data_IF_492723879034
#
_entry.id   IF_492723879034
#
_cell.length_a   1.000
_cell.length_b   1.000
_cell.length_c   1.000
_cell.angle_alpha   90.00
_cell.angle_beta   90.00
_cell.angle_gamma   90.00
#
_symmetry.space_group_name_H-M   'P 1'
#
loop_
_entity.id
_entity.type
_entity.pdbx_description
1 polymer ?
#
# COMPACT_ATOMS: atom_id res chain seq x y z
N UNK A 1 -13.25 8.13 -7.43
CA UNK A 1 -12.21 8.10 -9.10
C UNK A 1 -11.35 7.09 -8.90
N UNK A 2 -11.32 6.02 -9.67
CA UNK A 2 -10.56 4.63 -9.41
C UNK A 2 -9.68 4.91 -10.32
N UNK A 3 -7.82 5.22 -9.69
CA UNK A 3 -6.66 5.83 -10.45
C UNK A 3 -5.59 4.72 -10.25
N UNK A 4 -5.10 4.80 -12.07
CA UNK A 4 -4.05 3.66 -11.73
C UNK A 4 -2.85 4.49 -11.72
N UNK A 5 -2.08 3.83 -10.74
CA UNK A 5 -0.75 4.53 -10.51
C UNK A 5 0.52 3.82 -11.00
N UNK A 6 1.27 4.08 -11.31
CA UNK A 6 2.94 3.63 -11.20
C UNK A 6 4.31 4.19 -10.81
N UNK A 7 4.97 3.47 -10.66
CA UNK A 7 6.60 4.13 -10.98
C UNK A 7 7.26 3.97 -8.77
N UNK A 8 7.80 4.47 -8.49
CA UNK A 8 8.60 4.14 -7.19
C UNK A 8 8.43 5.16 -5.93
N UNK A 9 8.48 4.25 -4.85
CA UNK A 9 8.67 4.48 -3.64
C UNK A 9 7.87 5.90 -3.42
N UNK A 10 6.78 5.79 -2.79
CA UNK A 10 6.28 7.00 -1.92
C UNK A 10 7.28 7.40 -0.54
N UNK A 11 7.24 8.38 -0.40
CA UNK A 11 7.73 8.86 1.23
C UNK A 11 6.34 8.56 2.22
N UNK A 12 6.85 8.39 3.14
CA UNK A 12 5.86 8.50 4.26
C UNK A 12 5.12 9.76 4.23
N UNK A 13 3.87 9.49 4.59
CA UNK A 13 2.80 10.53 4.92
C UNK A 13 1.69 10.34 5.36
N UNK A 14 0.86 11.63 5.30
CA UNK A 14 -0.80 10.93 6.19
C UNK A 14 -1.49 12.11 5.01
N UNK A 15 -2.73 11.47 4.50
CA UNK A 15 -3.57 12.08 3.63
C UNK A 15 -4.11 13.38 4.07
N UNK A 16 -4.17 14.31 3.19
CA UNK A 16 -4.83 15.32 3.19
C UNK A 16 -6.25 15.79 2.60
N UNK A 17 -7.50 16.10 2.72
CA UNK A 17 -8.52 16.46 2.15
C UNK A 17 -8.42 17.84 2.33
N UNK A 18 -8.70 18.47 0.78
CA UNK A 18 -9.00 20.35 0.71
C UNK A 18 -10.15 19.98 1.04
N UNK A 19 -10.86 21.03 1.88
CA UNK A 19 -12.01 21.40 2.24
C UNK A 19 -12.62 22.19 1.53
N UNK A 20 -12.14 22.80 0.52
CA UNK A 20 -12.73 23.63 -0.26
C UNK A 20 -13.40 22.63 -2.04
N UNK A 21 -12.25 21.90 -2.13
CA UNK A 21 -12.77 20.95 -3.17
C UNK A 21 -13.82 19.28 -3.19
N UNK A 22 -13.91 19.15 -1.70
CA UNK A 22 -14.46 18.57 -0.96
C UNK A 22 -16.25 18.94 -0.95
N UNK A 23 -16.37 20.70 -0.24
CA UNK A 23 -17.17 21.12 -0.59
C UNK A 23 -18.37 21.29 -1.45
N UNK A 24 -17.91 21.52 -2.96
CA UNK A 24 -17.88 21.32 -4.02
C UNK A 24 -18.82 22.64 -4.30
N UNK A 25 -19.29 23.73 -3.26
CA UNK A 25 -19.77 24.95 -3.18
C UNK A 25 -20.42 24.52 -1.94
N UNK A 26 -21.31 23.38 -1.49
CA UNK A 26 -22.23 23.44 0.04
C UNK A 26 -21.11 23.31 0.95
N UNK A 27 -21.82 24.55 2.08
CA UNK A 27 -21.20 24.89 3.65
C UNK A 27 -21.17 23.55 4.16
N UNK A 28 -19.85 23.19 4.43
CA UNK A 28 -19.28 22.21 5.46
C UNK A 28 -19.39 22.85 6.71
N UNK A 29 -20.45 23.03 6.88
CA UNK A 29 -20.84 23.34 8.91
C UNK A 29 -20.92 22.78 9.46
N UNK A 30 -21.08 21.91 9.76
CA UNK A 30 -20.84 20.67 10.48
C UNK A 30 -19.43 20.61 10.80
N UNK A 31 -18.07 20.34 10.26
CA UNK A 31 -17.03 20.23 10.12
C UNK A 31 -16.23 21.91 11.04
N UNK A 32 -15.99 21.01 12.42
CA UNK A 32 -14.99 21.92 13.37
C UNK A 32 -14.32 21.96 12.66
N UNK A 33 -13.31 22.91 12.83
CA UNK A 33 -12.22 22.79 12.14
C UNK A 33 -10.96 22.61 13.26
N UNK A 34 -11.15 23.81 14.45
CA UNK A 34 -10.54 23.54 15.71
C UNK A 34 -10.06 22.30 16.11
N UNK A 35 -11.00 20.96 15.57
CA UNK A 35 -10.60 19.40 15.47
C UNK A 35 -9.99 18.84 14.68
N UNK A 36 -9.54 19.48 13.68
CA UNK A 36 -8.68 18.62 12.34
C UNK A 36 -7.27 19.33 12.37
N UNK A 37 -6.45 18.26 12.63
CA UNK A 37 -4.96 18.44 11.53
C UNK A 37 -4.76 18.96 10.51
N UNK A 38 -4.88 20.52 10.68
CA UNK A 38 -4.40 20.98 9.29
C UNK A 38 -3.12 21.05 8.52
N UNK A 39 -3.02 20.64 7.32
CA UNK A 39 -1.58 20.95 6.62
C UNK A 39 -0.94 22.27 7.12
N UNK A 40 0.10 22.44 7.23
CA UNK A 40 1.36 23.49 7.61
C UNK A 40 1.17 24.37 6.22
N UNK A 41 1.27 24.28 5.00
CA UNK A 41 1.00 24.76 3.91
C UNK A 41 0.18 25.39 4.06
N UNK A 42 -1.28 24.53 3.81
CA UNK A 42 -2.73 24.76 3.82
C UNK A 42 -3.50 24.69 4.93
N UNK A 43 -4.15 25.22 5.65
CA UNK A 43 -5.06 25.07 7.02
C UNK A 43 -6.17 24.44 6.21
N UNK A 44 -6.98 24.60 5.09
CA UNK A 44 -7.85 24.23 4.35
C UNK A 44 -7.84 22.76 3.97
N UNK A 45 -6.40 22.69 3.86
CA UNK A 45 -6.22 20.94 4.07
C UNK A 45 -6.25 20.30 5.28
N UNK A 46 -6.73 19.28 5.46
CA UNK A 46 -6.67 18.66 6.69
C UNK A 46 -6.48 16.97 6.50
N UNK A 47 -6.20 16.55 7.45
CA UNK A 47 -6.60 15.18 7.64
C UNK A 47 -7.66 14.94 7.94
N UNK A 48 -8.21 13.41 6.99
CA UNK A 48 -9.11 13.01 7.20
C UNK A 48 -9.21 12.29 8.49
N UNK A 49 -10.70 12.05 8.95
CA UNK A 49 -10.75 11.67 10.41
C UNK A 49 -10.47 9.77 10.53
N UNK A 50 -11.05 9.07 9.42
CA UNK A 50 -10.91 8.36 8.86
C UNK A 50 -10.41 8.33 7.38
N UNK A 51 -9.06 7.43 6.91
CA UNK A 51 -8.91 7.01 5.21
C UNK A 51 -8.70 6.03 5.10
N UNK A 52 -9.29 5.43 3.73
CA UNK A 52 -10.05 4.54 3.13
C UNK A 52 -8.85 4.16 1.79
N UNK A 53 -8.57 3.23 2.19
CA UNK A 53 -7.54 2.75 1.03
C UNK A 53 -8.41 1.08 -0.29
N UNK A 54 -8.77 1.60 -1.20
CA UNK A 54 -9.52 0.33 -1.90
C UNK A 54 -8.73 -0.37 -2.96
N UNK A 55 -7.92 -1.67 -2.82
CA UNK A 55 -7.28 -2.21 -4.03
C UNK A 55 -8.34 -2.94 -5.03
N UNK A 56 -8.04 -2.42 -5.87
CA UNK A 56 -9.20 -3.31 -7.31
C UNK A 56 -7.86 -4.48 -8.16
N UNK A 57 -6.52 -4.04 -7.69
CA UNK A 57 -6.05 -5.63 -8.17
C UNK A 57 -4.83 -5.89 -7.12
N UNK A 58 -4.27 -7.01 -6.94
CA UNK A 58 -3.57 -7.65 -5.94
C UNK A 58 -1.94 -7.51 -6.91
N UNK A 59 -1.60 -5.68 -6.16
CA UNK A 59 -0.45 -5.20 -6.94
C UNK A 59 0.16 -4.27 -5.66
N UNK A 60 1.23 -4.61 -4.90
CA UNK A 60 2.09 -3.95 -4.41
C UNK A 60 1.77 -3.64 -2.51
N UNK A 61 1.55 -2.62 -2.06
CA UNK A 61 0.62 -2.73 -0.86
C UNK A 61 0.97 -1.36 -0.15
N UNK A 62 0.57 -1.53 0.95
CA UNK A 62 0.71 0.18 2.14
C UNK A 62 1.65 -0.47 3.35
N UNK A 63 2.94 0.54 3.80
CA UNK A 63 3.46 0.51 4.80
C UNK A 63 3.27 1.49 5.77
N UNK A 64 3.14 0.67 7.21
CA UNK A 64 3.13 2.52 8.35
C UNK A 64 4.30 2.19 8.65
N UNK A 65 5.68 2.99 8.53
CA UNK A 65 6.63 2.90 9.24
C UNK A 65 6.70 3.42 10.86
N UNK A 66 5.86 3.91 11.72
CA UNK A 66 5.51 3.99 12.58
C UNK A 66 4.43 3.39 13.86
N UNK A 67 4.08 1.94 13.24
CA UNK A 67 2.96 1.15 14.03
C UNK A 67 3.81 0.24 14.23
N UNK A 68 3.76 0.07 15.73
CA UNK A 68 4.24 -1.06 16.26
C UNK A 68 4.05 -2.34 15.70
N UNK A 69 5.45 -3.43 15.47
CA UNK A 69 4.95 -4.45 14.78
C UNK A 69 4.04 -4.77 13.88
N UNK A 70 4.15 -3.58 13.16
CA UNK A 70 2.88 -3.58 11.60
C UNK A 70 4.34 -3.87 10.19
N UNK A 71 4.05 -4.72 9.66
CA UNK A 71 4.46 -5.07 8.31
C UNK A 71 3.77 -4.78 7.53
N UNK A 72 4.02 -4.37 6.19
CA UNK A 72 3.24 -4.15 4.88
C UNK A 72 2.07 -4.77 5.03
N UNK A 73 0.79 -4.20 4.97
CA UNK A 73 -0.59 -4.73 4.45
C UNK A 73 -0.19 -4.72 2.87
N UNK A 74 0.16 -6.30 2.23
CA UNK A 74 0.28 -6.32 0.69
C UNK A 74 -1.31 -6.18 0.31
N UNK A 75 -1.33 -5.40 -0.96
CA UNK A 75 -2.63 -5.41 -1.41
C UNK A 75 -3.03 -6.40 -1.86
N UNK A 76 -4.32 -6.69 -1.98
CA UNK A 76 -5.51 -8.02 -2.63
C UNK A 76 -6.56 -7.24 -3.73
N UNK A 77 -7.17 -7.87 -4.42
CA UNK A 77 -8.35 -7.70 -5.12
C UNK A 77 -9.38 -7.11 -4.13
N UNK A 78 -10.08 -6.13 -4.23
CA UNK A 78 -11.43 -5.74 -2.87
C UNK A 78 -10.62 -5.54 -1.94
N UNK A 79 -9.84 -6.20 -1.19
CA UNK A 79 -9.37 -5.52 0.05
C UNK A 79 -9.51 -3.60 0.37
N UNK A 80 -10.05 -3.49 1.54
CA UNK A 80 -10.14 -2.30 1.92
C UNK A 80 -8.92 -2.19 3.06
N UNK A 81 -8.38 -0.98 3.19
CA UNK A 81 -7.49 -0.65 4.74
C UNK A 81 -8.43 0.60 5.05
N UNK A 82 -8.37 0.35 6.42
CA UNK A 82 -8.94 1.88 7.03
C UNK A 82 -7.85 2.21 7.79
N UNK A 83 -8.15 3.18 7.73
CA UNK A 83 -6.80 3.67 9.11
C UNK A 83 -7.70 5.03 9.97
N UNK A 84 -7.98 5.05 11.00
CA UNK A 84 -8.11 5.86 11.88
C UNK A 84 -6.80 6.87 12.33
N UNK A 85 -7.23 8.12 11.96
CA UNK A 85 -6.22 8.86 11.89
C UNK A 85 -6.18 10.13 13.21
N UNK A 86 -7.76 9.58 14.29
CA UNK A 86 -7.55 10.53 15.32
C UNK A 86 -7.36 9.34 16.59
N UNK A 87 -6.80 9.91 17.69
CA UNK A 87 -7.53 9.44 18.71
C UNK A 87 -8.49 10.77 19.62
N UNK A 88 -9.67 10.45 19.66
CA UNK A 88 -10.90 11.53 19.74
C UNK A 88 -9.94 12.62 21.30
N UNK A 89 -9.54 12.28 22.22
CA UNK A 89 -8.97 12.60 23.04
C UNK A 89 -7.93 13.36 22.97
N UNK A 90 -7.56 13.05 21.71
CA UNK A 90 -5.86 13.91 21.63
C UNK A 90 -6.07 14.81 20.07
N UNK A 91 -7.31 15.22 19.82
CA UNK A 91 -7.32 16.36 18.63
C UNK A 91 -6.84 17.79 19.15
N UNK A 92 -6.35 18.52 18.20
CA UNK A 92 -6.51 18.28 16.73
C UNK A 92 -5.48 17.41 16.47
N UNK A 93 -4.38 16.88 17.15
CA UNK A 93 -3.22 16.39 16.71
C UNK A 93 -3.82 14.94 15.97
N UNK A 94 -3.37 14.39 15.00
CA UNK A 94 -3.35 13.29 14.51
C UNK A 94 -2.45 12.10 14.66
N UNK A 95 -3.13 10.94 14.62
CA UNK A 95 -2.02 9.59 14.85
C UNK A 95 -0.72 9.25 14.29
N UNK A 96 0.38 9.78 14.69
CA UNK A 96 1.91 9.25 13.67
C UNK A 96 2.03 8.26 13.28
N UNK A 97 1.20 6.77 14.03
CA UNK A 97 1.29 5.78 13.58
C UNK A 97 -0.19 5.42 12.44
N UNK A 98 -0.83 6.66 11.59
CA UNK A 98 -1.66 6.63 10.99
C UNK A 98 -0.61 6.78 9.46
N UNK A 99 0.61 6.96 10.07
CA UNK A 99 1.37 7.92 8.78
C UNK A 99 1.83 6.92 7.51
N UNK A 100 1.52 6.73 6.01
CA UNK A 100 1.90 5.10 5.54
C UNK A 100 2.61 5.87 4.06
N UNK A 101 3.20 5.10 3.35
CA UNK A 101 3.13 5.29 1.73
C UNK A 101 2.76 3.46 1.24
N UNK A 102 2.50 4.41 -0.37
CA UNK A 102 2.09 3.32 -1.13
C UNK A 102 3.61 2.42 -1.55
N UNK A 103 3.70 1.01 -1.57
CA UNK A 103 4.33 0.15 -2.06
C UNK A 103 3.75 0.25 -3.78
N UNK A 104 4.80 0.65 -5.23
CA UNK A 104 4.38 0.51 -6.18
C UNK A 104 5.62 -0.32 -6.81
N UNK A 105 5.36 -0.80 -8.04
CA UNK A 105 6.02 -1.59 -8.69
C UNK A 105 6.49 -0.40 -9.90
N UNK A 106 7.52 -0.29 -10.28
CA UNK A 106 7.63 0.48 -11.33
C UNK A 106 7.16 -0.29 -12.93
N UNK A 107 6.76 -1.31 -13.14
CA UNK A 107 6.34 -1.91 -14.13
C UNK A 107 4.56 -2.57 -14.35
N UNK A 108 4.40 -2.64 -12.97
CA UNK A 108 2.66 -3.21 -12.79
C UNK A 108 1.89 -2.10 -12.00
N UNK A 109 1.01 -2.22 -12.95
CA UNK A 109 -0.11 -0.50 -12.96
C UNK A 109 -0.67 -1.25 -11.66
N UNK A 110 -1.17 0.19 -9.98
CA UNK A 110 -1.98 -0.48 -9.00
C UNK A 110 -2.96 0.17 -9.12
N UNK A 111 -4.46 -0.58 -9.55
CA UNK A 111 -5.42 0.47 -9.52
C UNK A 111 -5.95 0.30 -7.55
N UNK A 112 -5.81 1.56 -7.14
CA UNK A 112 -6.93 2.30 -6.06
C UNK A 112 -7.80 3.30 -6.22
N UNK A 113 -8.53 3.12 -5.34
CA UNK A 113 -9.01 4.20 -5.31
C UNK A 113 -8.61 4.46 -3.64
N UNK A 114 -8.82 6.04 -3.27
CA UNK A 114 -8.51 6.84 -1.93
C UNK A 114 -9.83 7.30 -1.59
N UNK A 115 -9.58 7.42 -0.24
CA UNK A 115 -11.30 7.94 -0.06
C UNK A 115 -10.96 8.40 1.23
N UNK A 116 -11.69 9.37 1.68
CA UNK A 116 -11.63 9.91 3.47
C UNK A 116 -12.90 10.25 3.91
N UNK A 117 -13.02 10.08 5.26
CA UNK A 117 -14.19 10.79 5.99
C UNK A 117 -13.94 11.98 6.74
N UNK A 118 -14.59 12.91 6.80
CA UNK A 118 -14.52 13.91 7.63
C UNK A 118 -15.93 14.37 8.64
N UNK A 119 -15.22 14.04 9.94
CA UNK A 119 -16.39 14.17 11.22
C UNK A 119 -15.29 14.91 12.39
N UNK A 120 -15.72 15.07 13.01
CA UNK A 120 -15.60 16.17 14.25
C UNK A 120 -15.16 15.19 15.26
N UNK A 121 -15.61 13.58 15.50
CA UNK A 121 -15.45 12.55 16.47
C UNK A 121 -14.99 11.01 15.47
N UNK A 122 -14.53 10.08 15.89
CA UNK A 122 -14.46 9.18 15.05
C UNK A 122 -15.68 8.56 14.60
N UNK A 123 -16.01 7.90 13.46
CA UNK A 123 -17.86 7.49 13.98
C UNK A 123 -17.06 6.12 14.45
N UNK A 124 -18.36 5.68 15.73
CA UNK A 124 -18.26 4.31 15.69
C UNK A 124 -19.00 3.27 14.82
N UNK A 125 -18.21 2.12 14.66
CA UNK A 125 -18.68 1.00 13.39
C UNK A 125 -19.94 0.26 14.02
N UNK A 126 -20.28 0.52 15.40
CA UNK A 126 -21.25 -0.10 15.88
C UNK A 126 -22.57 0.36 15.51
N UNK A 127 -23.70 -0.25 15.62
CA UNK A 127 -24.74 0.02 14.89
C UNK A 127 -26.02 0.38 15.94
N UNK A 128 -25.45 0.07 16.99
CA UNK A 128 -25.99 0.64 18.07
C UNK A 128 -25.72 2.04 18.84
N UNK A 129 -24.56 2.63 18.34
CA UNK A 129 -23.89 4.27 18.37
C UNK A 129 -24.93 5.22 17.84
N UNK A 130 -24.68 6.43 18.73
CA UNK A 130 -25.12 6.92 17.84
C UNK A 130 -24.76 7.55 16.37
N UNK A 131 -25.26 8.04 15.11
CA UNK A 131 -24.64 8.49 14.18
C UNK A 131 -24.03 9.51 14.15
N UNK A 132 -22.62 9.91 13.88
CA UNK A 132 -22.22 10.57 13.74
C UNK A 132 -22.30 11.42 12.47
N UNK A 133 -22.46 12.80 12.39
CA UNK A 133 -22.39 13.63 10.69
C UNK A 133 -21.22 13.77 10.76
N UNK A 134 -20.71 13.07 9.56
CA UNK A 134 -19.39 13.72 8.62
C UNK A 134 -19.54 13.27 6.97
N UNK A 135 -18.66 13.40 6.36
CA UNK A 135 -18.66 13.69 4.91
C UNK A 135 -17.87 12.34 3.87
N UNK A 136 -18.48 11.76 3.69
CA UNK A 136 -17.22 11.04 2.80
C UNK A 136 -17.19 11.33 1.71
N UNK A 137 -15.41 11.27 0.86
CA UNK A 137 -15.00 11.40 -0.01
C UNK A 137 -14.48 11.06 -0.95
N UNK A 138 -14.13 10.96 -2.29
CA UNK A 138 -12.91 10.43 -2.81
C UNK A 138 -11.62 11.58 -2.96
N UNK A 139 -10.88 11.03 -2.79
CA UNK A 139 -9.53 11.87 -2.78
C UNK A 139 -9.43 12.13 -4.22
N UNK A 140 -8.69 13.39 -4.81
CA UNK A 140 -8.80 13.19 -6.29
C UNK A 140 -9.93 14.23 -6.86
N UNK A 141 -9.79 15.30 -6.85
CA UNK A 141 -10.94 15.96 -8.13
C UNK A 141 -10.34 16.48 -8.89
N UNK A 142 -11.24 16.93 -9.88
CA UNK A 142 -10.76 17.44 -11.77
C UNK A 142 -9.86 18.78 -11.37
N UNK A 143 -9.64 19.44 -9.99
CA UNK A 143 -9.01 20.80 -9.67
C UNK A 143 -8.12 19.93 -8.87
N UNK A 144 -7.86 19.10 -8.26
CA UNK A 144 -6.47 18.77 -7.55
C UNK A 144 -6.90 17.22 -7.66
N UNK A 145 -6.40 16.64 -8.77
CA UNK A 145 -6.73 15.44 -9.06
C UNK A 145 -5.20 14.61 -8.33
N UNK A 146 -5.64 13.07 -8.10
CA UNK A 146 -4.90 12.33 -7.26
C UNK A 146 -3.43 11.90 -8.01
N UNK A 147 -3.10 13.40 -8.43
CA UNK A 147 -1.72 13.22 -9.00
C UNK A 147 -0.39 13.38 -7.87
N UNK A 148 -0.39 11.93 -7.80
CA UNK A 148 0.85 12.24 -6.30
C UNK A 148 1.97 13.17 -6.47
N UNK A 149 1.91 13.99 -7.90
CA UNK A 149 2.14 15.46 -7.72
C UNK A 149 3.33 16.11 -6.42
N UNK A 150 3.69 15.53 -5.48
CA UNK A 150 4.58 16.14 -4.68
C UNK A 150 3.86 17.41 -3.76
N UNK A 151 3.03 17.37 -3.28
CA UNK A 151 3.20 18.25 -2.16
C UNK A 151 2.72 18.21 -0.86
N UNK A 152 3.01 17.00 -0.33
CA UNK A 152 3.29 16.30 0.87
C UNK A 152 4.32 16.66 1.97
N UNK A 153 5.32 17.06 1.00
CA UNK A 153 6.44 17.35 1.57
C UNK A 153 7.39 18.18 2.28
N UNK A 154 6.36 19.16 2.98
CA UNK A 154 7.05 20.44 3.77
C UNK A 154 7.58 20.13 5.14
N UNK A 155 7.52 18.49 5.25
CA UNK A 155 8.22 18.69 6.58
C UNK A 155 9.32 17.64 6.44
N UNK A 156 9.74 17.10 5.47
CA UNK A 156 10.67 16.06 5.45
C UNK A 156 12.16 16.42 5.20
N UNK A 157 12.83 17.88 5.24
CA UNK A 157 13.97 18.33 5.37
C UNK A 157 14.42 18.78 6.65
N UNK A 158 13.57 19.33 8.00
CA UNK A 158 13.74 19.38 9.22
C UNK A 158 14.37 18.84 10.55
N UNK A 159 13.51 17.85 10.35
CA UNK A 159 13.31 17.20 11.42
C UNK A 159 14.44 15.66 11.54
N UNK A 160 14.28 14.74 9.79
CA UNK A 160 15.06 13.84 9.71
C UNK A 160 16.46 13.21 10.19
N UNK A 161 17.40 14.55 10.27
CA UNK A 161 18.88 14.29 10.09
C UNK A 161 19.26 14.02 11.11
N UNK A 162 18.53 14.60 12.25
CA UNK A 162 18.85 14.23 13.93
C UNK A 162 18.57 12.97 14.70
N UNK A 163 17.38 12.25 14.36
CA UNK A 163 17.10 11.51 15.12
C UNK A 163 17.41 9.42 14.62
N UNK A 164 17.75 9.78 12.80
CA UNK A 164 18.18 8.12 12.44
C UNK A 164 19.69 7.77 12.51
N UNK A 165 19.75 7.73 13.98
CA UNK A 165 21.07 7.35 14.18
C UNK A 165 21.46 6.00 14.11
N UNK A 166 20.66 5.49 13.04
CA UNK A 166 20.97 4.05 12.63
C UNK A 166 20.04 3.68 11.16
N UNK A 167 21.29 4.24 10.05
CA UNK A 167 20.91 4.30 8.51
C UNK A 167 20.06 3.38 8.40
N UNK A 168 18.52 3.02 8.41
CA UNK A 168 17.56 1.74 8.36
C UNK A 168 18.37 1.15 6.90
N UNK A 169 18.77 0.18 6.64
CA UNK A 169 18.75 -0.28 5.05
C UNK A 169 17.93 -0.19 4.30
N UNK A 170 18.41 -0.04 2.61
CA UNK A 170 17.20 0.22 2.26
C UNK A 170 16.85 -1.13 1.79
N UNK A 171 15.79 -1.13 0.95
CA UNK A 171 14.58 -2.36 0.80
C UNK A 171 15.13 -2.76 -0.80
N UNK A 172 15.42 -4.37 -0.71
CA UNK A 172 15.42 -4.67 -1.89
C UNK A 172 14.28 -6.31 -1.86
N UNK A 173 13.53 -5.77 -3.05
CA UNK A 173 12.85 -6.51 -3.46
C UNK A 173 13.03 -7.92 -4.51
N UNK A 174 12.65 -9.45 -4.35
CA UNK A 174 12.23 -10.28 -5.22
C UNK A 174 11.51 -11.00 -4.72
N UNK A 175 11.21 -11.02 -6.14
CA UNK A 175 9.48 -11.57 -6.97
C UNK A 175 9.99 -13.29 -6.80
N UNK A 176 9.59 -13.96 -6.26
CA UNK A 176 9.53 -15.99 -6.71
C UNK A 176 8.64 -15.90 -7.64
N UNK A 177 8.94 -16.89 -8.21
CA UNK A 177 8.36 -17.63 -9.25
C UNK A 177 9.10 -18.87 -8.70
N UNK A 178 7.91 -20.07 -8.72
CA UNK A 178 8.33 -21.28 -7.80
C UNK A 178 7.35 -22.20 -8.41
N UNK A 179 7.91 -22.97 -9.01
CA UNK A 179 7.52 -24.33 -9.80
C UNK A 179 7.77 -25.30 -9.56
N UNK A 180 6.85 -26.82 -8.86
CA UNK A 180 7.34 -27.77 -7.63
C UNK A 180 6.62 -28.67 -8.48
N UNK A 181 7.93 -29.92 -9.02
CA UNK A 181 6.95 -30.88 -9.82
C UNK A 181 8.21 -32.30 -8.58
N UNK A 182 7.09 -33.15 -8.62
CA UNK A 182 7.57 -34.90 -8.06
C UNK A 182 8.56 -34.79 -6.95
N UNK A 183 8.08 -33.75 -5.92
CA UNK A 183 8.61 -33.54 -4.42
C UNK A 183 10.06 -32.30 -4.59
N UNK A 184 10.56 -31.60 -5.81
CA UNK A 184 11.15 -30.89 -6.04
C UNK A 184 10.57 -29.09 -6.14
N UNK A 185 11.09 -28.35 -6.40
CA UNK A 185 11.06 -27.21 -6.89
C UNK A 185 11.71 -25.93 -7.19
N UNK A 186 11.70 -25.50 -8.59
CA UNK A 186 12.27 -24.90 -9.05
C UNK A 186 11.70 -23.57 -8.46
N UNK A 187 13.21 -22.20 -8.40
CA UNK A 187 12.75 -21.18 -7.40
C UNK A 187 13.31 -20.36 -8.26
N UNK A 188 12.74 -19.40 -9.28
CA UNK A 188 13.75 -18.20 -9.50
C UNK A 188 12.76 -16.95 -9.01
N UNK A 189 13.96 -16.22 -8.52
CA UNK A 189 13.65 -15.17 -7.97
C UNK A 189 14.53 -13.85 -8.88
N UNK A 190 13.31 -12.56 -9.44
CA UNK A 190 14.00 -11.69 -10.11
C UNK A 190 14.09 -10.28 -9.32
N UNK A 191 14.28 -9.25 -9.54
CA UNK A 191 13.91 -8.08 -8.92
C UNK A 191 13.03 -7.18 -9.92
N UNK A 192 12.85 -6.12 -9.53
CA UNK A 192 11.42 -5.26 -9.79
C UNK A 192 12.14 -4.89 -11.46
N UNK A 193 13.00 -4.79 -11.84
CA UNK A 193 13.68 -4.83 -13.36
C UNK A 193 13.10 -6.37 -14.06
N UNK A 194 12.44 -6.91 -13.64
CA UNK A 194 12.28 -8.76 -14.16
C UNK A 194 13.51 -9.72 -14.45
N UNK A 195 15.12 -8.95 -14.33
CA UNK A 195 15.81 -9.66 -13.93
C UNK A 195 16.16 -10.43 -13.18
N UNK A 196 16.78 -11.77 -13.82
CA UNK A 196 16.75 -13.08 -12.86
C UNK A 196 18.14 -12.69 -12.12
N UNK A 197 17.77 -12.58 -10.91
CA UNK A 197 19.03 -12.46 -9.29
C UNK A 197 19.25 -13.60 -9.07
N UNK A 198 18.23 -14.45 -8.85
CA UNK A 198 18.63 -15.72 -8.05
C UNK A 198 17.55 -16.94 -9.00
N UNK A 199 18.05 -18.00 -8.31
CA UNK A 199 17.82 -19.62 -9.43
C UNK A 199 18.26 -20.10 -8.56
N UNK A 200 18.07 -21.43 -8.35
CA UNK A 200 17.62 -22.95 -7.61
C UNK A 200 16.78 -23.67 -7.49
N UNK A 201 17.24 -24.69 -7.45
CA UNK A 201 16.11 -25.85 -6.96
C UNK A 201 16.16 -26.44 -5.23
N UNK A 202 15.24 -26.78 -4.71
CA UNK A 202 15.02 -27.16 -3.87
C UNK A 202 14.09 -28.53 -3.32
N UNK A 203 13.89 -28.85 -2.19
CA UNK A 203 12.68 -29.73 -2.46
C UNK A 203 11.74 -28.83 -1.91
N UNK A 204 10.45 -29.40 -1.78
CA UNK A 204 9.21 -28.62 -1.77
C UNK A 204 8.94 -28.59 -0.30
N UNK A 205 9.50 -29.29 0.97
CA UNK A 205 9.52 -29.17 2.37
C UNK A 205 10.70 -28.20 2.64
N UNK A 206 11.27 -27.48 1.85
CA UNK A 206 11.91 -26.48 2.19
C UNK A 206 11.59 -25.18 2.85
N UNK A 207 12.10 -24.64 4.19
CA UNK A 207 11.27 -24.09 4.47
C UNK A 207 11.52 -22.43 3.90
N UNK A 208 10.70 -21.71 3.70
CA UNK A 208 10.58 -20.25 3.20
C UNK A 208 12.13 -19.27 4.15
N UNK A 209 12.20 -19.62 5.40
CA UNK A 209 13.08 -19.07 5.84
C UNK A 209 14.63 -19.32 5.21
N UNK A 210 14.98 -20.73 4.98
CA UNK A 210 15.89 -21.09 4.88
C UNK A 210 16.39 -20.85 3.12
N UNK A 211 15.38 -20.82 2.23
CA UNK A 211 15.19 -20.06 0.99
C UNK A 211 15.73 -18.24 1.11
N UNK A 212 14.94 -18.19 1.89
CA UNK A 212 15.09 -16.24 2.24
C UNK A 212 17.16 -15.96 2.60
N UNK A 213 17.67 -16.96 3.65
CA UNK A 213 18.95 -16.85 3.99
C UNK A 213 19.48 -17.02 3.25
N UNK A 214 19.67 -18.06 1.68
CA UNK A 214 19.96 -18.14 0.25
C UNK A 214 20.09 -16.69 -0.46
N UNK A 215 19.15 -16.61 -0.37
CA UNK A 215 18.56 -15.23 -1.91
C UNK A 215 19.23 -14.33 -1.00
N UNK A 216 19.54 -14.19 0.62
CA UNK A 216 20.40 -12.68 0.28
C UNK A 216 21.28 -12.57 0.60
N UNK A 217 22.54 -14.35 0.89
CA UNK A 217 23.26 -14.16 0.72
C UNK A 217 23.88 -13.70 -0.84
N UNK A 218 22.93 -14.31 -1.66
CA UNK A 218 23.62 -14.21 -3.45
C UNK A 218 23.33 -13.17 -3.85
N UNK A 219 21.56 -11.80 -3.52
CA UNK A 219 21.68 -10.60 -3.87
C UNK A 219 22.03 -9.71 -3.25
N UNK A 220 22.60 -10.12 -1.83
CA UNK A 220 23.31 -8.77 -0.87
C UNK A 220 23.77 -9.39 -0.03
N UNK A 221 25.09 -9.95 -0.62
CA UNK A 221 26.40 -10.98 0.26
C UNK A 221 26.80 -9.33 1.09
N UNK A 222 27.09 -8.14 0.82
CA UNK A 222 27.30 -6.74 1.82
C UNK A 222 26.68 -7.16 2.75
N UNK A 223 25.01 -7.45 3.26
CA UNK A 223 23.74 -7.33 4.02
C UNK A 223 23.77 -5.62 4.21
N UNK A 224 23.85 -4.90 2.98
CA UNK A 224 23.67 -3.55 2.79
C UNK A 224 22.44 -3.33 2.42
N UNK A 225 21.12 -3.71 2.39
CA UNK A 225 19.67 -3.99 1.78
C UNK A 225 19.08 -4.77 2.69
N UNK A 226 17.92 -4.62 3.30
CA UNK A 226 16.42 -5.08 3.65
C UNK A 226 16.24 -5.95 2.50
N UNK A 227 16.37 -7.43 2.43
CA UNK A 227 15.91 -8.14 1.38
C UNK A 227 14.28 -8.95 2.18
N UNK A 228 13.44 -8.27 0.71
CA UNK A 228 11.86 -8.65 0.93
C UNK A 228 11.49 -9.45 -0.02
N UNK A 229 11.02 -10.67 0.36
CA UNK A 229 10.31 -11.61 -0.94
C UNK A 229 9.27 -11.43 -0.73
N UNK A 230 8.98 -11.46 -2.09
CA UNK A 230 7.07 -11.50 -2.65
C UNK A 230 7.10 -12.46 -3.61
N UNK A 231 5.73 -12.96 -4.00
CA UNK A 231 5.50 -13.87 -4.62
C UNK A 231 4.84 -13.42 -6.00
N UNK A 232 5.11 -14.23 -7.62
CA UNK A 232 4.70 -13.46 -8.45
C UNK A 232 3.01 -12.23 -8.60
N UNK A 233 2.24 -12.76 -8.21
CA UNK A 233 0.77 -11.95 -7.28
C UNK A 233 1.38 -10.57 -6.92
N UNK A 234 2.41 -10.37 -6.34
CA UNK A 234 2.83 -8.99 -5.74
C UNK A 234 2.67 -9.81 -4.03
N UNK A 235 2.27 -10.59 -3.81
CA UNK A 235 2.16 -10.41 -2.23
C UNK A 235 3.56 -11.04 -1.49
N UNK A 236 3.53 -9.93 -0.54
CA UNK A 236 5.01 -9.79 0.42
C UNK A 236 5.00 -11.49 1.10
N UNK A 237 5.90 -12.18 1.52
CA UNK A 237 6.31 -13.18 2.25
C UNK A 237 6.66 -12.55 3.44
N UNK A 238 6.15 -12.69 4.84
CA UNK A 238 6.45 -11.87 6.17
C UNK A 238 6.58 -12.89 7.06
N UNK A 239 7.46 -12.23 8.11
CA UNK A 239 7.64 -13.77 9.17
C UNK A 239 6.79 -14.75 9.62
N UNK A 240 5.92 -14.52 9.29
CA UNK A 240 4.28 -15.73 9.65
C UNK A 240 4.54 -16.91 8.39
N UNK A 241 5.14 -16.39 7.41
CA UNK A 241 5.35 -17.42 5.89
C UNK A 241 6.88 -18.08 6.52
N UNK A 242 7.50 -17.24 6.75
CA UNK A 242 9.14 -17.74 7.07
C UNK A 242 9.14 -19.05 8.13
N UNK A 243 8.32 -19.50 8.89
CA UNK A 243 8.38 -21.14 9.12
C UNK A 243 7.23 -22.37 8.24
N UNK A 244 6.73 -21.62 7.34
CA UNK A 244 6.06 -22.56 6.56
C UNK A 244 7.32 -22.99 5.25
N UNK A 245 6.60 -24.08 5.21
CA UNK A 245 7.21 -24.74 3.33
C UNK A 245 6.88 -24.14 2.27
N UNK A 246 8.05 -24.47 1.14
CA UNK A 246 7.42 -23.92 -0.26
C UNK A 246 6.05 -24.18 -0.55
N UNK A 247 5.68 -25.93 -0.81
CA UNK A 247 4.52 -26.07 -1.11
C UNK A 247 3.45 -25.77 -0.60
N UNK A 248 3.51 -25.25 0.43
CA UNK A 248 2.58 -24.53 1.73
C UNK A 248 1.82 -22.98 1.15
N UNK A 249 3.06 -22.46 1.06
CA UNK A 249 3.18 -21.08 0.65
C UNK A 249 2.51 -20.34 -0.45
N UNK A 250 2.73 -21.78 -1.66
CA UNK A 250 2.69 -21.49 -2.60
C UNK A 250 1.84 -22.58 -3.30
N UNK A 251 1.23 -22.98 -2.56
CA UNK A 251 -0.11 -24.04 -2.92
C UNK A 251 -1.37 -23.59 -4.02
N UNK A 252 -1.53 -22.67 -3.73
CA UNK A 252 -3.01 -22.01 -4.56
C UNK A 252 -2.11 -21.57 -6.24
N UNK A 253 -0.90 -21.06 -6.20
CA UNK A 253 -0.09 -20.94 -7.60
C UNK A 253 0.21 -22.33 -8.32
N UNK A 254 0.33 -23.35 -7.77
CA UNK A 254 0.41 -24.33 -8.42
C UNK A 254 -0.35 -25.31 -8.41
N UNK A 255 -1.42 -25.12 -7.89
CA UNK A 255 -3.02 -26.24 -7.78
C UNK A 255 -3.59 -25.15 -9.62
N UNK A 256 -3.10 -24.27 -10.19
CA UNK A 256 -3.82 -23.71 -11.46
C UNK A 256 -4.26 -22.69 -10.95
N UNK A 257 -5.12 -22.36 -9.42
CA UNK A 257 -6.48 -21.46 -9.04
C UNK A 257 -5.62 -20.14 -9.28
N UNK A 258 -4.68 -19.66 -9.68
CA UNK A 258 -4.45 -18.31 -10.12
C UNK A 258 -3.55 -18.18 -11.17
N UNK A 259 -3.72 -19.29 -11.96
CA UNK A 259 -3.60 -18.48 -13.73
C UNK A 259 -4.48 -17.32 -14.17
N UNK A 260 -4.48 -16.15 -13.86
CA UNK A 260 -4.44 -15.12 -14.95
C UNK A 260 -3.71 -15.14 -16.07
N UNK A 261 -3.64 -15.54 -17.02
CA UNK A 261 -3.06 -15.35 -18.07
C UNK A 261 -3.31 -13.83 -18.45
N UNK A 262 -1.72 -13.32 -18.51
CA UNK A 262 -2.37 -11.63 -19.05
C UNK A 262 -2.58 -11.95 -20.29
N UNK A 263 -3.55 -12.01 -21.26
CA UNK A 263 -3.92 -12.20 -22.55
C UNK A 263 -5.34 -11.70 -22.53
N UNK A 264 -5.76 -10.87 -22.13
CA UNK A 264 -7.71 -10.22 -22.86
C UNK A 264 -6.86 -8.54 -22.53
N UNK A 265 -6.24 -8.35 -23.60
CA UNK A 265 -6.20 -6.69 -23.78
C UNK A 265 -6.86 -6.71 -25.44
N UNK A 266 -7.53 -5.97 -25.89
CA UNK A 266 -8.44 -5.33 -26.88
C UNK A 266 -9.34 -6.13 -27.36
N UNK A 267 -10.87 -4.94 -27.03
CA UNK A 267 -11.62 -5.49 -28.11
C UNK A 267 -12.63 -4.85 -27.55
N UNK A 268 -13.00 -3.44 -27.40
CA UNK A 268 -14.33 -2.51 -27.95
C UNK A 268 -13.87 -1.17 -28.09
N UNK A 269 -13.15 -0.75 -28.91
CA UNK A 269 -14.05 0.38 -29.75
C UNK A 269 -14.60 0.06 -30.82
N UNK A 270 -15.98 0.73 -30.68
CA UNK A 270 -17.13 0.29 -31.77
C UNK A 270 -18.16 1.10 -31.40
N UNK A 271 -17.83 1.93 -32.40
CA UNK A 271 -19.19 3.36 -32.95
C UNK A 271 -20.52 2.84 -33.78
N UNK A 272 -21.65 3.33 -33.34
CA UNK A 272 -22.97 3.43 -34.21
C UNK A 272 -23.65 4.03 -33.29
N UNK A 273 -23.88 5.81 -33.65
CA UNK A 273 -24.31 6.13 -34.38
C UNK A 273 -26.22 5.56 -34.32
N UNK A 274 -26.90 6.58 -33.70
CA UNK A 274 -28.18 6.37 -33.55
C UNK A 274 -28.66 6.86 -35.14
N UNK A 275 -30.22 6.21 -35.36
CA UNK A 275 -31.00 7.42 -36.25
C UNK A 275 -31.95 8.44 -35.49
#
# INVERSE_FOLDING_TARGET
MVTEVYGSGQDAHVDHANVDDVAAGDPIDFLDMTRQSPSRSDPRRVVPTISIIVYFNSVGGIRFPYADGMQTIAGKRGRMIFFENYDDGARPMHATSATHYGIYFEQVPKRILVMGVLANKTPSMDRSAEPTKGLIYCAGTERDPLFHDNPSYDQYNAVRWKAMDAAAKPDLIVSLDVSCSKGDCAVLGRNLAGEEVFNTQCSKDTSLKFLMDQIKVKVDPGDARKVILCRMDGQLLTEEHMSQKLDECFKDLMEGKSRMTASTCFGLCGSSTSP
#
